data_IF_323124569294
#
_entry.id   IF_323124569294
#
_cell.length_a   1.000
_cell.length_b   1.000
_cell.length_c   1.000
_cell.angle_alpha   90.00
_cell.angle_beta   90.00
_cell.angle_gamma   90.00
#
_symmetry.space_group_name_H-M   'P 1'
#
loop_
_entity.id
_entity.type
_entity.pdbx_description
1 polymer ?
#
# COMPACT_ATOMS: atom_id res chain seq x y z
N UNK A 1 11.19 -12.26 -13.60
CA UNK A 1 9.91 -11.54 -12.52
C UNK A 1 10.86 -12.10 -11.06
N UNK A 2 10.67 -10.75 -11.01
CA UNK A 2 11.67 -11.26 -9.02
C UNK A 2 10.85 -10.90 -8.76
N UNK A 3 10.09 -12.06 -7.98
CA UNK A 3 9.28 -11.63 -6.88
C UNK A 3 9.93 -11.24 -5.46
N UNK A 4 10.19 -10.10 -5.19
CA UNK A 4 10.64 -9.62 -3.94
C UNK A 4 9.42 -10.43 -3.22
N UNK A 5 10.01 -11.27 -2.21
CA UNK A 5 9.15 -11.96 -1.25
C UNK A 5 10.10 -10.70 0.14
N UNK A 6 8.66 -10.27 -0.05
CA UNK A 6 8.72 -8.87 1.32
C UNK A 6 8.37 -10.16 2.41
N UNK A 7 9.67 -9.98 3.18
CA UNK A 7 9.96 -10.50 4.05
C UNK A 7 9.17 -9.99 5.43
N UNK A 8 8.02 -9.76 5.65
CA UNK A 8 7.46 -9.19 6.54
C UNK A 8 8.50 -8.97 8.20
N UNK A 9 9.30 -9.79 8.16
CA UNK A 9 10.43 -10.51 9.52
C UNK A 9 10.85 -8.25 9.46
N UNK A 10 10.89 -8.04 8.33
CA UNK A 10 11.52 -6.67 8.28
C UNK A 10 11.12 -5.28 8.09
N UNK A 11 9.68 -5.35 7.97
CA UNK A 11 8.83 -4.18 8.41
C UNK A 11 7.97 -3.61 9.81
N UNK A 12 8.26 -2.53 9.80
CA UNK A 12 8.25 -1.67 10.89
C UNK A 12 6.10 -1.40 11.60
N UNK A 13 5.98 -1.80 12.32
CA UNK A 13 4.48 -1.14 12.69
C UNK A 13 4.55 0.29 12.89
N UNK A 14 3.03 0.64 12.40
CA UNK A 14 2.80 2.15 12.66
C UNK A 14 1.48 2.24 13.68
N UNK A 15 1.26 3.12 13.76
CA UNK A 15 0.09 3.29 14.73
C UNK A 15 -1.11 2.42 14.23
N UNK A 16 -1.48 2.28 13.16
CA UNK A 16 -2.36 1.91 12.73
C UNK A 16 -2.14 0.08 12.54
N UNK A 17 -2.83 -0.55 13.45
CA UNK A 17 -2.88 -1.81 13.74
C UNK A 17 -2.58 -3.00 12.08
N UNK A 18 -2.76 -2.56 11.11
CA UNK A 18 -2.94 -3.10 9.46
C UNK A 18 -1.63 -2.53 8.97
N UNK A 19 -1.48 -1.34 9.17
CA UNK A 19 -0.33 -0.63 7.88
C UNK A 19 0.88 -0.87 8.24
N UNK A 20 1.92 -1.50 7.80
CA UNK A 20 3.54 -1.44 8.13
C UNK A 20 4.31 -0.86 7.26
N UNK A 21 5.51 -0.16 7.51
CA UNK A 21 6.47 0.48 6.37
C UNK A 21 7.47 -0.66 6.25
N UNK A 22 8.23 -0.34 4.93
CA UNK A 22 9.66 -1.36 4.89
C UNK A 22 10.48 -0.37 4.17
N UNK A 23 11.16 0.56 4.97
CA UNK A 23 12.36 1.51 3.90
C UNK A 23 12.13 2.84 5.50
N UNK A 24 12.60 3.82 5.03
CA UNK A 24 12.73 5.78 5.67
C UNK A 24 11.52 5.62 6.35
N UNK A 25 11.39 6.59 6.91
CA UNK A 25 10.48 7.58 7.55
C UNK A 25 9.50 8.38 6.20
N UNK A 26 8.23 7.64 6.24
CA UNK A 26 7.14 8.28 5.49
C UNK A 26 7.05 9.87 6.15
N UNK A 27 6.33 10.87 5.26
CA UNK A 27 5.79 11.88 5.56
C UNK A 27 4.76 11.43 6.04
N UNK A 28 3.73 12.46 6.67
CA UNK A 28 2.64 12.01 7.06
C UNK A 28 1.21 11.81 6.10
N UNK A 29 1.17 12.48 4.88
CA UNK A 29 0.17 12.23 4.08
C UNK A 29 0.46 10.40 3.27
N UNK A 30 1.58 10.03 3.30
CA UNK A 30 1.53 8.27 2.62
C UNK A 30 1.36 7.60 3.51
N UNK A 31 1.63 7.75 4.79
CA UNK A 31 1.00 6.58 6.15
C UNK A 31 -0.62 7.61 5.88
N UNK A 32 -1.59 8.90 5.85
CA UNK A 32 -2.73 9.00 6.23
C UNK A 32 -3.40 8.36 4.69
N UNK A 33 -2.67 8.26 3.59
CA UNK A 33 -3.36 7.24 2.29
C UNK A 33 -3.21 5.90 2.57
N UNK A 34 -2.46 5.29 3.12
CA UNK A 34 -2.22 3.82 3.56
C UNK A 34 -3.43 3.26 4.69
N UNK A 35 -3.69 4.40 5.82
CA UNK A 35 -4.69 3.89 6.76
C UNK A 35 -6.03 4.48 6.19
N UNK A 36 -6.45 5.09 5.20
CA UNK A 36 -7.49 5.02 4.73
C UNK A 36 -7.86 4.18 3.62
N UNK A 37 -6.62 3.59 3.13
CA UNK A 37 -6.95 2.15 2.11
C UNK A 37 -6.92 1.31 3.15
N UNK A 38 -6.55 0.49 4.58
CA UNK A 38 -6.24 -0.46 5.18
C UNK A 38 -7.90 -0.22 5.79
N UNK A 39 -8.13 1.02 6.21
CA UNK A 39 -10.01 0.86 7.01
C UNK A 39 -10.97 0.72 5.73
N UNK A 40 -10.89 1.10 4.37
CA UNK A 40 -11.68 0.21 3.62
C UNK A 40 -11.13 -0.94 2.97
N UNK A 41 -10.63 -1.56 3.66
CA UNK A 41 -10.53 -3.10 3.17
C UNK A 41 -11.24 -3.86 4.52
N UNK A 42 -11.27 -5.07 3.73
CA UNK A 42 -11.63 -6.63 4.92
C UNK A 42 -10.62 -6.47 6.34
N UNK A 43 -10.83 -7.03 7.28
CA UNK A 43 -9.66 -6.94 8.16
C UNK A 43 -8.52 -8.15 8.39
N UNK A 44 -8.57 -8.75 7.39
CA UNK A 44 -7.75 -9.65 7.06
C UNK A 44 -7.17 -9.06 6.21
N UNK A 45 -6.98 -7.76 5.44
CA UNK A 45 -5.93 -7.13 4.44
C UNK A 45 -4.79 -6.49 5.50
N UNK A 46 -4.06 -7.02 5.18
CA UNK A 46 -2.80 -5.87 5.94
C UNK A 46 -1.94 -5.08 4.30
N UNK A 47 -1.69 -3.47 4.43
CA UNK A 47 -1.09 -2.66 3.76
C UNK A 47 0.75 -2.57 4.28
N UNK A 48 0.79 -2.84 3.35
CA UNK A 48 2.51 -3.02 3.46
C UNK A 48 3.22 -1.85 2.39
N UNK A 49 3.80 -0.39 2.79
CA UNK A 49 4.48 0.34 2.47
C UNK A 49 5.87 0.93 2.03
N UNK A 50 6.16 1.03 1.33
CA UNK A 50 7.84 0.85 0.64
C UNK A 50 8.26 2.13 0.09
N UNK A 51 8.98 2.94 -0.11
CA UNK A 51 9.62 4.17 -0.70
C UNK A 51 10.79 3.70 -1.96
N UNK A 52 10.01 3.77 -3.18
CA UNK A 52 10.85 3.64 -4.63
C UNK A 52 11.77 4.52 -5.48
N UNK A 53 12.49 4.40 -5.97
CA UNK A 53 13.27 5.26 -7.33
C UNK A 53 12.14 6.37 -7.83
N UNK A 54 12.95 7.28 -8.64
CA UNK A 54 12.01 8.14 -9.36
C UNK A 54 10.62 7.29 -10.51
N UNK A 55 10.06 8.00 -10.32
CA UNK A 55 8.67 7.05 -11.55
C UNK A 55 8.09 8.55 -11.86
N UNK A 56 7.07 7.80 -12.56
CA UNK A 56 5.98 8.74 -13.74
C UNK A 56 4.59 8.78 -12.96
N UNK A 57 4.69 7.91 -11.56
CA UNK A 57 3.43 8.07 -11.03
C UNK A 57 3.23 8.05 -9.64
N UNK A 58 2.19 8.82 -8.76
CA UNK A 58 3.04 8.90 -6.98
C UNK A 58 2.50 7.62 -6.55
N UNK A 59 1.87 6.98 -6.83
CA UNK A 59 1.42 5.31 -6.22
C UNK A 59 1.64 4.06 -7.25
N UNK A 60 2.45 3.29 -6.84
CA UNK A 60 1.93 1.97 -7.58
C UNK A 60 1.45 0.80 -6.06
N UNK A 61 0.92 0.26 -6.84
CA UNK A 61 0.32 -0.91 -6.22
C UNK A 61 0.04 -2.15 -6.31
N UNK A 62 1.00 -3.24 -5.43
CA UNK A 62 1.03 -4.65 -5.97
C UNK A 62 0.08 -5.69 -5.03
N UNK A 63 -1.23 -6.22 -5.62
CA UNK A 63 -1.74 -7.47 -4.74
C UNK A 63 -1.25 -8.94 -4.63
N UNK A 64 -0.61 -9.27 -3.19
CA UNK A 64 -0.72 -10.44 -2.96
C UNK A 64 -1.54 -11.50 -2.13
N UNK A 65 -3.09 -11.83 -2.88
CA UNK A 65 -3.82 -11.88 -2.49
C UNK A 65 -3.57 -13.36 -1.55
N UNK A 66 -2.56 -14.34 -1.67
CA UNK A 66 -2.18 -15.64 -0.90
C UNK A 66 -2.09 -15.32 0.38
N UNK A 67 -1.50 -13.69 0.69
CA UNK A 67 -1.07 -13.31 1.76
C UNK A 67 -1.47 -12.69 2.55
N UNK A 68 -2.55 -12.03 1.78
CA UNK A 68 -3.53 -10.76 1.86
C UNK A 68 -3.00 -9.75 2.22
N UNK A 69 -2.03 -9.24 0.94
CA UNK A 69 -1.02 -8.18 1.00
C UNK A 69 -1.31 -7.07 0.16
N UNK A 70 -1.57 -5.56 0.72
CA UNK A 70 -1.84 -4.89 -0.48
C UNK A 70 -0.46 -4.25 -0.13
N UNK A 71 1.15 -4.01 -0.88
CA UNK A 71 1.71 -3.51 -0.96
C UNK A 71 1.69 -1.86 -1.71
N UNK A 72 2.15 -0.77 -1.18
CA UNK A 72 1.90 0.28 -1.76
C UNK A 72 3.13 1.02 -1.91
N UNK A 73 3.99 0.95 -2.84
CA UNK A 73 4.51 1.35 -3.21
C UNK A 73 4.86 3.19 -3.69
N UNK A 74 5.20 3.66 -2.81
CA UNK A 74 5.70 5.74 -3.07
C UNK A 74 6.58 6.07 -3.59
N UNK A 75 6.18 6.84 -4.53
CA UNK A 75 7.19 8.25 -4.51
C UNK A 75 7.43 9.06 -4.21
N UNK A 76 8.72 9.38 -4.04
CA UNK A 76 9.76 10.33 -2.90
C UNK A 76 9.55 12.06 -3.50
N UNK A 77 8.21 12.18 -4.06
CA UNK A 77 7.90 13.79 -4.61
C UNK A 77 6.30 14.50 -3.86
N UNK A 78 6.33 14.99 -2.66
CA UNK A 78 5.11 16.14 -2.65
C UNK A 78 4.02 14.86 -1.99
N UNK A 79 3.90 14.40 -0.43
CA UNK A 79 2.57 13.41 -0.57
C UNK A 79 1.26 14.05 -1.05
N UNK A 80 0.34 13.55 -1.53
CA UNK A 80 -1.22 14.20 -1.45
C UNK A 80 -1.67 15.17 -2.60
N UNK A 81 -0.64 15.59 -3.45
CA UNK A 81 -0.94 16.68 -4.29
C UNK A 81 -1.00 16.31 -5.83
N UNK A 82 -1.81 15.29 -6.51
CA UNK A 82 -2.19 15.31 -7.40
C UNK A 82 -2.95 13.58 -8.27
N UNK A 83 -3.28 13.04 -6.73
CA UNK A 83 -4.15 11.88 -7.59
C UNK A 83 -5.07 11.98 -6.30
N UNK A 84 -6.80 11.29 -7.18
CA UNK A 84 -8.09 11.56 -6.27
C UNK A 84 -7.79 10.01 -5.30
N UNK A 85 -8.10 10.20 -4.20
CA UNK A 85 -7.37 9.56 -2.96
C UNK A 85 -8.82 8.08 -3.41
N UNK A 86 -9.96 8.54 -3.42
CA UNK A 86 -11.10 7.41 -3.68
C UNK A 86 -11.21 6.75 -4.65
N UNK A 87 -10.71 7.10 -5.60
CA UNK A 87 -10.23 6.67 -6.78
C UNK A 87 -8.87 5.59 -6.33
N UNK A 88 -8.02 6.04 -5.81
CA UNK A 88 -7.15 5.11 -5.97
C UNK A 88 -7.59 3.68 -4.97
N UNK A 89 -8.70 4.09 -3.85
CA UNK A 89 -8.89 3.20 -3.13
C UNK A 89 -9.95 2.06 -3.66
N UNK A 90 -11.37 2.79 -4.83
CA UNK A 90 -11.91 1.95 -5.80
C UNK A 90 -11.19 0.92 -6.50
N UNK A 91 -10.01 1.49 -7.16
CA UNK A 91 -9.08 0.85 -7.95
C UNK A 91 -9.03 -0.37 -7.06
N UNK A 92 -8.10 -0.58 -5.80
CA UNK A 92 -7.81 -1.29 -5.09
C UNK A 92 -8.71 -2.24 -4.28
N UNK A 93 -9.90 -1.73 -3.90
CA UNK A 93 -11.10 -2.42 -3.53
C UNK A 93 -11.62 -3.88 -4.80
N UNK A 94 -11.32 -3.14 -6.17
CA UNK A 94 -11.76 -3.73 -7.42
C UNK A 94 -10.68 -4.81 -7.83
N UNK A 95 -9.59 -4.92 -7.39
CA UNK A 95 -8.36 -5.59 -7.53
C UNK A 95 -8.73 -6.97 -6.48
N UNK A 96 -8.57 -6.02 -4.87
CA UNK A 96 -8.81 -7.29 -4.43
C UNK A 96 -10.00 -8.14 -4.46
N UNK A 97 -11.43 -7.79 -5.16
CA UNK A 97 -12.72 -8.36 -5.05
C UNK A 97 -12.02 -9.22 -6.14
N UNK A 98 -11.62 -8.96 -7.22
CA UNK A 98 -11.11 -9.73 -8.47
C UNK A 98 -10.31 -11.52 -7.97
N UNK A 99 -9.24 -10.59 -7.52
CA UNK A 99 -8.37 -12.03 -6.82
C UNK A 99 -8.84 -13.03 -5.86
N UNK A 100 -9.93 -12.20 -5.04
CA UNK A 100 -10.99 -13.06 -3.84
C UNK A 100 -12.02 -14.29 -4.72
N UNK A 101 -12.54 -13.83 -5.98
CA UNK A 101 -13.39 -14.40 -6.87
C UNK A 101 -12.89 -15.40 -7.95
N UNK A 102 -11.49 -15.65 -8.18
CA UNK A 102 -11.34 -16.84 -8.29
C UNK A 102 -10.64 -18.08 -7.76
#
# INVERSE_FOLDING_TARGET
>A
MSQTDYDLTTVTATDHPRVFRNGPAFSRGELEVANDIADALDDQWRVVITMGPYRGYNIHYDLKPDSHIVHLDFYSVRPATGYDRQQVIADIQQGVKQAQGR
#
